data_IF_069251139807
#
_entry.id   IF_069251139807
#
_cell.length_a   1.000
_cell.length_b   1.000
_cell.length_c   1.000
_cell.angle_alpha   90.00
_cell.angle_beta   90.00
_cell.angle_gamma   90.00
#
_symmetry.space_group_name_H-M   'P 1'
#
loop_
_entity.id
_entity.type
_entity.pdbx_description
1 polymer ?
#
# COMPACT_ATOMS: atom_id res chain seq x y z
N UNK A 1 13.76 -2.76 -31.60
CA UNK A 1 14.92 -2.57 -31.56
C UNK A 1 15.80 -4.28 -31.67
N UNK A 2 16.74 -4.22 -32.10
CA UNK A 2 17.27 -5.85 -33.07
C UNK A 2 18.17 -6.03 -31.47
N UNK A 3 18.61 -5.68 -30.43
CA UNK A 3 19.41 -6.25 -29.15
C UNK A 3 18.26 -5.56 -28.17
N UNK A 4 18.21 -6.44 -26.60
CA UNK A 4 17.80 -5.70 -25.21
C UNK A 4 19.60 -4.60 -24.94
N UNK A 5 19.09 -3.92 -24.58
CA UNK A 5 20.15 -2.31 -23.71
C UNK A 5 20.91 -3.17 -22.59
N UNK A 6 22.49 -2.95 -22.49
CA UNK A 6 22.84 -3.65 -21.26
C UNK A 6 22.48 -2.42 -20.26
N UNK A 7 22.54 -3.01 -18.74
CA UNK A 7 22.50 -2.14 -17.91
C UNK A 7 22.85 -0.75 -18.00
N UNK A 8 24.58 -0.22 -18.95
CA UNK A 8 24.93 0.79 -18.96
C UNK A 8 24.27 1.59 -20.07
N UNK A 9 24.03 0.69 -21.32
CA UNK A 9 23.50 1.50 -21.87
C UNK A 9 22.09 1.88 -21.84
N UNK A 10 21.44 1.30 -20.28
CA UNK A 10 19.78 2.39 -19.95
C UNK A 10 20.23 3.09 -19.19
N UNK A 11 21.60 3.25 -18.21
CA UNK A 11 21.26 3.88 -17.27
C UNK A 11 21.86 5.53 -18.80
N UNK A 12 23.15 5.25 -19.25
CA UNK A 12 23.21 6.51 -20.46
C UNK A 12 21.75 6.68 -21.40
N UNK A 13 21.18 5.76 -21.80
CA UNK A 13 20.03 6.61 -22.34
C UNK A 13 19.28 7.24 -21.54
N UNK A 14 18.85 6.77 -20.56
CA UNK A 14 18.21 7.78 -19.45
C UNK A 14 18.71 8.96 -19.18
N UNK A 15 20.30 8.80 -18.84
CA UNK A 15 20.76 10.44 -18.31
C UNK A 15 20.73 11.51 -19.86
N UNK A 16 20.96 10.61 -21.16
CA UNK A 16 20.59 11.42 -22.58
C UNK A 16 19.22 11.99 -22.49
N UNK A 17 18.17 11.54 -22.66
CA UNK A 17 16.60 12.01 -22.16
C UNK A 17 16.82 12.58 -21.08
N UNK A 18 17.08 12.59 -19.93
CA UNK A 18 17.24 13.86 -18.85
C UNK A 18 17.78 14.64 -19.11
N UNK A 19 18.87 14.85 -19.86
CA UNK A 19 19.47 16.28 -20.07
C UNK A 19 19.05 16.72 -21.09
N UNK A 20 18.13 15.60 -22.12
CA UNK A 20 16.83 16.98 -22.89
C UNK A 20 15.86 17.07 -22.45
N UNK A 21 15.22 16.64 -21.40
CA UNK A 21 14.24 17.21 -21.14
C UNK A 21 14.28 18.28 -20.07
N UNK A 22 15.57 18.53 -19.58
CA UNK A 22 15.38 19.68 -18.87
C UNK A 22 16.08 21.04 -19.78
N UNK A 23 16.26 20.49 -21.06
CA UNK A 23 16.35 22.05 -22.08
C UNK A 23 14.99 22.33 -22.80
N UNK A 24 13.57 21.48 -22.29
CA UNK A 24 12.03 22.01 -22.36
C UNK A 24 11.63 23.21 -21.75
N UNK A 25 10.73 23.36 -21.99
CA UNK A 25 9.88 24.78 -21.16
C UNK A 25 9.29 24.21 -19.21
N UNK A 26 9.50 24.98 -18.84
CA UNK A 26 9.23 24.28 -17.00
C UNK A 26 7.69 23.64 -17.28
N UNK A 27 7.81 22.81 -16.26
CA UNK A 27 6.53 22.29 -15.88
C UNK A 27 5.32 23.32 -15.67
N UNK A 28 3.97 23.25 -16.45
CA UNK A 28 2.61 24.06 -16.28
C UNK A 28 2.31 23.43 -14.57
N UNK A 29 2.97 22.64 -14.23
CA UNK A 29 2.48 22.25 -12.77
C UNK A 29 3.64 21.87 -11.88
N UNK A 30 3.58 22.21 -10.53
CA UNK A 30 4.94 21.79 -9.71
C UNK A 30 5.40 20.77 -9.75
N UNK A 31 6.67 20.61 -9.89
CA UNK A 31 7.54 19.06 -9.97
C UNK A 31 6.60 17.82 -9.02
N UNK A 32 6.58 18.49 -7.88
CA UNK A 32 6.05 17.48 -6.56
C UNK A 32 4.68 16.84 -7.10
N UNK A 33 3.71 17.21 -7.71
CA UNK A 33 2.57 16.89 -8.57
C UNK A 33 2.95 15.76 -9.57
N UNK A 34 4.18 15.65 -9.88
CA UNK A 34 4.60 14.54 -10.98
C UNK A 34 5.18 13.88 -10.31
N UNK A 35 5.35 12.34 -10.62
CA UNK A 35 5.73 11.27 -9.76
C UNK A 35 6.75 10.18 -10.90
N UNK A 36 6.46 10.55 -12.30
CA UNK A 36 6.53 9.67 -12.85
C UNK A 36 8.23 9.51 -13.42
N UNK A 37 9.11 8.25 -13.11
CA UNK A 37 10.72 8.14 -13.48
C UNK A 37 10.58 7.80 -14.92
N UNK A 38 11.51 8.20 -15.98
CA UNK A 38 11.98 7.58 -16.70
C UNK A 38 11.78 5.93 -16.96
N UNK A 39 11.77 5.59 -18.20
CA UNK A 39 11.80 3.96 -17.95
C UNK A 39 12.52 4.18 -19.38
N UNK A 40 13.58 3.27 -19.65
CA UNK A 40 14.29 2.65 -21.05
C UNK A 40 13.20 1.80 -21.73
N UNK A 41 13.23 1.53 -22.89
CA UNK A 41 13.18 0.43 -23.49
C UNK A 41 13.42 -1.05 -23.27
N UNK A 42 12.83 -1.78 -23.03
CA UNK A 42 13.04 -3.70 -22.61
C UNK A 42 12.56 -4.43 -23.66
N UNK A 43 13.20 -4.71 -24.15
CA UNK A 43 13.12 -5.71 -25.22
C UNK A 43 12.61 -7.48 -24.11
N UNK A 44 11.91 -7.39 -23.42
CA UNK A 44 11.31 -8.49 -22.65
C UNK A 44 9.71 -7.66 -22.29
N UNK A 45 9.68 -6.78 -23.08
CA UNK A 45 8.24 -6.30 -23.05
C UNK A 45 7.23 -7.16 -24.14
N UNK A 46 5.95 -7.48 -23.36
CA UNK A 46 4.73 -8.42 -23.82
C UNK A 46 3.96 -7.08 -24.56
N UNK A 47 4.00 -7.62 -25.94
CA UNK A 47 3.16 -6.71 -26.77
C UNK A 47 1.75 -6.48 -26.27
N UNK A 48 1.36 -5.02 -26.40
CA UNK A 48 0.01 -4.96 -25.90
C UNK A 48 -1.22 -5.72 -26.68
N UNK A 49 -1.01 -6.04 -28.36
CA UNK A 49 -1.81 -6.52 -29.25
C UNK A 49 -1.88 -8.00 -28.59
N UNK A 50 -1.09 -8.74 -27.58
CA UNK A 50 -1.37 -10.32 -27.76
C UNK A 50 -2.46 -10.22 -26.59
N UNK A 51 -3.11 -9.07 -25.86
CA UNK A 51 -3.53 -9.40 -24.57
C UNK A 51 -4.91 -10.04 -25.36
N UNK A 52 -6.01 -10.65 -24.38
CA UNK A 52 -7.06 -11.10 -24.59
C UNK A 52 -7.82 -9.82 -24.77
N UNK A 53 -8.69 -10.14 -26.36
CA UNK A 53 -9.49 -9.37 -26.45
C UNK A 53 -9.13 -7.90 -27.70
N UNK A 54 -7.62 -7.78 -27.53
CA UNK A 54 -7.30 -7.02 -27.83
C UNK A 54 -6.92 -7.15 -29.59
N UNK A 55 -6.35 -8.14 -29.60
CA UNK A 55 -6.66 -8.31 -31.06
C UNK A 55 -7.54 -8.89 -31.63
N UNK A 56 -8.20 -9.24 -31.02
CA UNK A 56 -9.78 -9.14 -32.09
C UNK A 56 -9.92 -7.95 -32.27
N UNK A 57 -10.39 -6.73 -31.19
CA UNK A 57 -10.42 -5.83 -31.89
C UNK A 57 -9.70 -5.27 -32.70
N UNK A 58 -8.52 -5.51 -32.96
CA UNK A 58 -7.82 -5.07 -34.37
C UNK A 58 -8.17 -5.63 -35.94
N UNK A 59 -8.76 -6.77 -35.73
CA UNK A 59 -8.92 -7.69 -36.53
C UNK A 59 -10.52 -7.08 -37.06
N UNK A 60 -11.22 -6.77 -36.03
CA UNK A 60 -12.84 -6.67 -36.73
C UNK A 60 -12.54 -5.18 -36.97
N UNK A 61 -11.68 -4.48 -36.39
CA UNK A 61 -11.76 -3.16 -37.27
C UNK A 61 -12.32 -2.15 -35.63
N UNK A 62 -11.16 -0.76 -35.49
CA UNK A 62 -11.78 0.12 -34.83
C UNK A 62 -13.14 1.30 -35.20
N UNK A 63 -14.14 1.55 -33.80
CA UNK A 63 -14.70 2.48 -34.49
C UNK A 63 -14.36 3.67 -34.26
N UNK A 64 -15.17 4.92 -34.16
CA UNK A 64 -14.63 5.82 -34.41
C UNK A 64 -14.52 6.74 -33.25
N UNK A 65 -14.91 5.94 -31.80
CA UNK A 65 -15.01 6.36 -30.79
C UNK A 65 -15.42 5.52 -29.85
N UNK A 66 -14.81 5.67 -28.38
CA UNK A 66 -14.79 4.78 -27.71
C UNK A 66 -14.80 5.59 -26.32
N UNK A 67 -15.37 4.64 -25.01
CA UNK A 67 -15.67 5.55 -23.65
C UNK A 67 -16.06 4.49 -22.41
N UNK A 68 -14.98 4.37 -21.79
CA UNK A 68 -14.83 3.81 -20.77
C UNK A 68 -15.14 3.90 -19.46
N UNK A 69 -15.83 5.71 -19.44
CA UNK A 69 -15.75 6.73 -18.64
C UNK A 69 -17.38 6.43 -17.89
N UNK A 70 -18.17 5.40 -18.94
CA UNK A 70 -19.75 5.39 -18.49
C UNK A 70 -19.83 3.70 -17.21
N UNK A 71 -18.79 2.78 -17.42
CA UNK A 71 -18.65 2.54 -16.85
C UNK A 71 -17.52 2.97 -15.19
N UNK A 72 -16.84 3.91 -15.42
CA UNK A 72 -16.47 4.49 -14.34
C UNK A 72 -17.42 4.76 -13.16
N UNK A 73 -17.95 3.81 -12.13
CA UNK A 73 -18.58 4.50 -10.92
C UNK A 73 -17.63 4.66 -9.59
N UNK A 74 -15.63 4.79 -9.84
CA UNK A 74 -15.53 5.04 -8.59
C UNK A 74 -15.14 6.78 -8.48
N UNK A 75 -14.08 7.44 -7.55
CA UNK A 75 -14.08 8.70 -7.37
C UNK A 75 -13.16 9.09 -8.25
N UNK A 76 -13.03 10.54 -8.84
CA UNK A 76 -11.89 10.92 -9.65
C UNK A 76 -10.60 10.89 -7.81
N UNK A 77 -9.62 10.59 -8.35
CA UNK A 77 -8.82 10.23 -7.09
C UNK A 77 -7.70 11.73 -7.35
N UNK A 78 -7.26 11.99 -5.69
CA UNK A 78 -6.42 12.86 -5.56
C UNK A 78 -5.38 12.45 -5.23
N UNK A 79 -3.92 12.66 -5.27
CA UNK A 79 -2.95 12.56 -5.65
C UNK A 79 -2.27 13.43 -4.10
N UNK A 80 -2.63 15.22 -4.48
CA UNK A 80 -2.60 15.55 -3.65
C UNK A 80 -0.83 16.02 -3.87
N UNK A 81 0.02 16.58 -3.08
CA UNK A 81 1.29 17.23 -3.36
C UNK A 81 2.33 16.00 -2.87
N UNK A 82 2.26 14.87 -3.54
CA UNK A 82 2.80 13.61 -3.27
C UNK A 82 3.01 12.99 -4.57
N UNK A 83 4.71 12.88 -5.19
CA UNK A 83 4.84 12.45 -6.30
C UNK A 83 4.47 11.03 -6.62
N UNK A 84 2.77 10.37 -6.95
CA UNK A 84 2.31 9.41 -6.93
C UNK A 84 1.36 9.18 -7.85
N UNK A 85 1.69 10.22 -8.77
CA UNK A 85 1.10 9.68 -10.24
C UNK A 85 0.89 7.67 -11.01
N UNK A 86 1.47 7.71 -10.83
CA UNK A 86 1.85 5.93 -11.37
C UNK A 86 1.11 4.87 -10.31
N UNK A 87 1.25 5.07 -9.02
CA UNK A 87 0.15 4.84 -8.15
C UNK A 87 -1.06 5.08 -8.53
N UNK A 88 -1.49 6.30 -8.25
CA UNK A 88 -2.87 7.07 -8.26
C UNK A 88 -3.49 6.05 -9.88
N UNK A 89 -2.82 6.55 -11.11
CA UNK A 89 -2.81 5.68 -12.21
C UNK A 89 -3.29 4.50 -11.83
N UNK A 90 -2.47 3.54 -11.82
CA UNK A 90 -2.73 1.69 -11.24
C UNK A 90 -4.27 1.88 -10.43
N UNK A 91 -4.25 2.53 -9.24
CA UNK A 91 -5.88 2.48 -9.00
C UNK A 91 -6.74 2.76 -9.93
N UNK A 92 -6.72 3.87 -10.81
CA UNK A 92 -7.58 3.93 -11.72
C UNK A 92 -7.63 2.94 -12.35
N UNK A 93 -6.93 2.31 -13.11
CA UNK A 93 -6.99 1.48 -14.23
C UNK A 93 -7.55 0.51 -13.08
N UNK A 94 -7.15 -0.41 -11.95
CA UNK A 94 -7.57 -1.33 -11.19
C UNK A 94 -9.37 -1.13 -11.07
N UNK A 95 -9.61 0.04 -10.64
CA UNK A 95 -10.99 0.38 -10.51
C UNK A 95 -11.95 0.34 -11.67
N UNK A 96 -11.55 1.04 -12.55
CA UNK A 96 -12.36 0.56 -13.67
C UNK A 96 -12.78 -0.75 -14.45
N UNK A 97 -11.00 -1.24 -14.69
CA UNK A 97 -11.54 -3.20 -15.00
C UNK A 97 -12.40 -3.61 -13.82
N UNK A 98 -12.48 -3.73 -12.64
CA UNK A 98 -13.37 -4.00 -11.34
C UNK A 98 -14.73 -3.54 -12.14
N UNK A 99 -15.07 -2.29 -12.03
CA UNK A 99 -16.41 -1.68 -12.55
C UNK A 99 -16.82 -2.40 -13.83
N UNK A 100 -15.72 -3.06 -14.42
CA UNK A 100 -16.32 -3.27 -15.96
C UNK A 100 -16.77 -4.97 -15.52
N UNK A 101 -15.69 -5.57 -15.49
CA UNK A 101 -16.29 -7.05 -15.25
C UNK A 101 -17.05 -7.27 -14.42
N UNK A 102 -17.63 -6.04 -13.13
CA UNK A 102 -18.47 -6.65 -12.02
C UNK A 102 -20.14 -6.00 -12.02
N UNK A 103 -19.81 -5.51 -13.59
CA UNK A 103 -21.30 -4.65 -14.05
C UNK A 103 -21.34 -3.37 -13.37
N UNK A 104 -20.58 -2.78 -13.43
CA UNK A 104 -20.62 -0.86 -12.54
C UNK A 104 -20.13 -0.85 -10.73
N UNK A 105 -20.21 -2.04 -10.83
CA UNK A 105 -19.30 -1.69 -8.91
C UNK A 105 -18.28 -1.12 -8.92
N UNK A 106 -18.60 -0.32 -8.02
CA UNK A 106 -17.47 0.96 -7.82
C UNK A 106 -16.21 0.59 -6.43
N UNK A 107 -15.68 0.11 -7.03
CA UNK A 107 -14.29 0.18 -6.30
C UNK A 107 -13.23 1.14 -5.85
N UNK A 108 -12.63 1.31 -4.92
CA UNK A 108 -11.69 2.60 -4.42
C UNK A 108 -9.89 1.97 -4.18
N UNK A 109 -9.53 1.99 -4.62
CA UNK A 109 -8.19 1.21 -4.42
C UNK A 109 -6.70 2.29 -3.63
N UNK A 110 -6.20 1.51 -2.29
CA UNK A 110 -5.67 2.73 -1.63
C UNK A 110 -4.18 2.89 -2.71
N UNK A 111 -4.08 3.81 -3.51
CA UNK A 111 -2.74 4.45 -4.30
C UNK A 111 -1.45 4.75 -3.17
N UNK A 112 -2.04 5.75 -2.31
CA UNK A 112 -0.92 5.86 -1.07
C UNK A 112 -0.52 5.01 -0.42
N UNK A 113 -1.34 3.94 -0.24
CA UNK A 113 -0.43 2.59 0.56
C UNK A 113 0.66 1.95 -0.36
N UNK A 114 0.26 2.08 -1.99
CA UNK A 114 1.23 1.20 -2.61
C UNK A 114 2.53 2.20 -3.03
N UNK A 115 1.97 3.55 -2.59
CA UNK A 115 3.15 4.39 -3.25
C UNK A 115 4.18 4.41 -1.83
N UNK A 116 3.93 4.33 -0.52
CA UNK A 116 4.82 4.12 0.53
C UNK A 116 4.93 2.75 0.40
N UNK A 117 4.56 1.45 0.01
CA UNK A 117 5.31 0.15 0.08
C UNK A 117 6.29 0.02 -0.76
N UNK A 118 6.06 0.85 -2.18
CA UNK A 118 6.97 0.76 -3.25
C UNK A 118 8.46 1.59 -3.28
N UNK A 119 8.34 2.67 -1.84
CA UNK A 119 9.49 3.33 -1.69
C UNK A 119 9.27 4.52 -0.98
N UNK A 120 9.84 5.63 -1.33
CA UNK A 120 10.40 6.69 -0.24
C UNK A 120 8.80 7.59 -0.72
N UNK A 121 8.24 7.84 0.11
CA UNK A 121 7.32 9.14 -0.30
C UNK A 121 7.40 10.12 -1.22
N UNK A 122 8.93 10.49 -0.99
CA UNK A 122 9.29 11.79 -1.33
C UNK A 122 9.55 11.43 -2.98
N UNK A 123 9.69 10.21 -3.47
CA UNK A 123 10.04 9.69 -4.54
C UNK A 123 9.02 9.60 -6.00
N UNK A 124 9.47 9.15 -7.16
CA UNK A 124 8.21 8.86 -7.84
C UNK A 124 8.52 7.60 -7.89
N UNK A 125 7.96 7.22 -8.62
CA UNK A 125 8.10 5.68 -9.36
C UNK A 125 7.95 5.28 -10.72
N UNK A 126 8.78 4.43 -11.24
CA UNK A 126 9.05 3.72 -12.68
C UNK A 126 7.50 2.72 -12.81
N UNK A 127 7.15 2.20 -13.57
CA UNK A 127 5.45 1.89 -13.96
C UNK A 127 5.91 0.21 -14.07
N UNK A 128 7.14 -0.04 -14.13
CA UNK A 128 7.31 -1.73 -13.76
C UNK A 128 7.49 -1.72 -12.58
N UNK A 129 7.89 -1.18 -11.55
CA UNK A 129 8.22 -1.23 -10.40
C UNK A 129 6.46 -1.14 -9.65
N UNK A 130 5.69 -0.86 -10.36
CA UNK A 130 3.95 -0.50 -9.91
C UNK A 130 3.81 -1.90 -11.03
N UNK A 131 3.97 -2.15 -11.80
CA UNK A 131 3.37 -3.25 -12.22
C UNK A 131 3.76 -4.76 -11.83
N UNK A 132 4.44 -5.25 -11.19
CA UNK A 132 5.67 -5.77 -10.60
C UNK A 132 4.39 -6.31 -9.61
N UNK A 133 4.66 -4.75 -8.69
CA UNK A 133 4.21 -4.94 -7.14
C UNK A 133 2.52 -5.27 -7.53
N UNK A 134 1.94 -4.33 -8.12
CA UNK A 134 0.26 -4.95 -8.63
C UNK A 134 0.00 -6.84 -8.91
N UNK A 135 1.31 -7.66 -9.81
CA UNK A 135 1.19 -8.66 -9.89
C UNK A 135 1.67 -9.45 -9.00
N UNK A 136 2.78 -9.44 -7.65
CA UNK A 136 2.97 -10.12 -6.96
C UNK A 136 2.32 -9.83 -5.27
N UNK A 137 1.79 -8.45 -5.35
CA UNK A 137 1.30 -8.69 -4.17
C UNK A 137 -0.39 -7.68 -4.30
N UNK A 138 -0.76 -7.35 -5.36
CA UNK A 138 -2.01 -7.00 -5.51
C UNK A 138 -2.14 -5.42 -5.06
N UNK A 139 -2.94 -4.74 -5.94
CA UNK A 139 -3.83 -3.17 -5.35
C UNK A 139 -4.59 -3.37 -3.79
N UNK A 140 -4.33 -3.00 -2.90
CA UNK A 140 -5.39 -3.18 -1.91
C UNK A 140 -6.45 -2.10 -1.90
N UNK A 141 -7.47 -2.63 -1.67
CA UNK A 141 -8.78 -2.31 -1.82
C UNK A 141 -9.49 -1.05 -0.50
N UNK A 142 -9.36 0.18 -0.53
CA UNK A 142 -9.45 1.01 0.52
C UNK A 142 -10.32 -0.09 1.93
N UNK A 143 -10.14 -0.08 2.85
CA UNK A 143 -10.89 0.24 4.54
C UNK A 143 -11.38 -1.67 4.13
N UNK A 144 -10.36 -2.51 3.50
CA UNK A 144 -10.70 -3.86 3.68
C UNK A 144 -8.97 -4.48 3.73
N UNK A 145 -9.42 -6.06 4.02
CA UNK A 145 -7.47 -6.76 3.70
C UNK A 145 -7.39 -7.38 2.38
N UNK A 146 -8.38 -7.17 1.24
CA UNK A 146 -8.48 -7.62 0.42
C UNK A 146 -7.18 -7.17 -0.79
N UNK A 147 -6.83 -7.96 -1.56
CA UNK A 147 -5.91 -7.02 -2.91
C UNK A 147 -6.95 -8.08 -4.06
N UNK A 148 -6.17 -7.03 -5.33
CA UNK A 148 -5.87 -7.66 -6.42
C UNK A 148 -5.04 -7.41 -7.56
N UNK A 149 -4.64 -8.66 -7.62
CA UNK A 149 -3.56 -9.01 -8.52
C UNK A 149 -3.85 -8.70 -9.84
N UNK A 150 -2.94 -8.45 -11.34
CA UNK A 150 -2.58 -8.59 -12.06
C UNK A 150 -1.82 -10.03 -12.84
N UNK A 151 -2.52 -10.32 -13.38
CA UNK A 151 -1.86 -11.89 -14.06
C UNK A 151 -0.59 -11.39 -14.82
N UNK A 152 -1.09 -10.80 -15.55
CA UNK A 152 -0.03 -10.19 -16.79
C UNK A 152 0.10 -8.94 -17.24
N UNK A 153 1.02 -8.25 -17.63
CA UNK A 153 1.20 -6.77 -18.26
C UNK A 153 1.61 -7.00 -19.32
N UNK A 154 1.62 -5.89 -20.97
CA UNK A 154 2.06 -5.89 -21.73
C UNK A 154 1.81 -4.28 -22.53
N UNK A 155 2.89 -3.67 -22.73
CA UNK A 155 3.15 -2.78 -23.65
C UNK A 155 2.64 -2.19 -25.14
N UNK A 156 2.19 -1.16 -25.44
CA UNK A 156 2.36 -0.52 -26.89
C UNK A 156 3.57 -0.49 -27.46
N UNK A 157 3.14 -1.51 -28.80
CA UNK A 157 4.53 -1.07 -29.32
C UNK A 157 5.38 -0.12 -29.59
N UNK A 158 6.21 0.04 -29.96
CA UNK A 158 6.64 1.43 -30.31
C UNK A 158 7.36 1.37 -32.23
N UNK A 159 7.00 0.36 -32.44
CA UNK A 159 7.59 0.29 -34.07
C UNK A 159 7.22 1.29 -35.09
N UNK A 160 5.64 1.57 -35.02
CA UNK A 160 5.37 3.52 -35.52
C UNK A 160 4.40 3.66 -34.93
N UNK A 161 3.61 5.45 -35.06
CA UNK A 161 2.93 5.87 -34.33
C UNK A 161 1.70 4.95 -34.80
N UNK A 162 1.67 5.02 -35.81
CA UNK A 162 0.03 4.06 -36.04
C UNK A 162 -0.11 2.76 -35.37
N UNK A 163 0.49 2.11 -35.32
CA UNK A 163 0.49 0.78 -34.65
C UNK A 163 0.18 0.98 -33.33
N UNK A 164 0.79 2.04 -32.27
CA UNK A 164 0.93 2.52 -31.35
C UNK A 164 -0.32 3.07 -30.90
N UNK A 165 -0.83 3.92 -31.79
CA UNK A 165 -2.14 4.30 -31.84
C UNK A 165 -3.73 3.41 -31.26
N UNK A 166 -3.24 2.40 -32.95
CA UNK A 166 -3.79 0.87 -32.63
C UNK A 166 -4.33 0.30 -31.46
N UNK A 167 -2.95 0.28 -30.79
CA UNK A 167 -2.61 -0.57 -30.06
C UNK A 167 -3.93 0.05 -28.76
N UNK A 168 -3.51 1.31 -28.57
CA UNK A 168 -3.96 2.17 -27.31
C UNK A 168 -5.77 1.79 -27.44
N UNK A 169 -6.10 1.98 -28.60
CA UNK A 169 -7.83 2.17 -29.21
C UNK A 169 -8.37 0.87 -29.21
N UNK A 170 -7.88 -0.06 -29.75
CA UNK A 170 -8.05 -1.56 -29.27
C UNK A 170 -8.22 -1.96 -27.82
N UNK A 171 -6.80 -2.27 -26.99
CA UNK A 171 -7.08 -1.83 -25.96
C UNK A 171 -8.40 -1.63 -24.89
N UNK A 172 -8.56 0.27 -25.01
CA UNK A 172 -10.17 0.73 -24.85
C UNK A 172 -11.01 -0.10 -25.48
N UNK A 173 -11.64 -0.49 -26.72
CA UNK A 173 -12.71 -1.27 -27.05
C UNK A 173 -12.79 -2.50 -26.46
N UNK A 174 -11.55 -3.51 -26.08
CA UNK A 174 -11.52 -4.45 -25.30
C UNK A 174 -11.96 -4.39 -23.62
N UNK A 175 -12.33 -2.88 -23.34
CA UNK A 175 -12.66 -2.65 -22.05
C UNK A 175 -11.81 -2.46 -21.11
N UNK A 176 -10.40 -2.41 -21.56
CA UNK A 176 -9.05 -2.13 -21.03
C UNK A 176 -8.31 -0.83 -21.15
N UNK A 177 -8.44 -0.05 -19.85
CA UNK A 177 -7.92 1.03 -19.68
C UNK A 177 -6.49 0.93 -19.76
N UNK A 178 -5.59 2.01 -20.30
CA UNK A 178 -4.26 2.28 -20.61
C UNK A 178 -3.92 2.87 -20.02
N UNK A 179 -3.13 2.89 -18.91
CA UNK A 179 -2.22 3.79 -17.89
C UNK A 179 -1.14 4.64 -19.51
N UNK A 180 -0.54 5.83 -19.42
CA UNK A 180 0.20 6.34 -20.13
C UNK A 180 1.05 7.52 -19.35
N UNK A 181 2.05 7.32 -20.18
CA UNK A 181 3.33 7.85 -19.66
C UNK A 181 3.61 8.52 -20.71
N UNK A 182 3.46 10.06 -20.41
CA UNK A 182 4.22 11.63 -21.33
C UNK A 182 4.39 12.38 -20.84
N UNK A 183 5.32 13.03 -21.66
CA UNK A 183 5.51 14.80 -20.80
C UNK A 183 4.48 15.83 -21.04
N UNK A 184 4.14 16.28 -20.14
CA UNK A 184 2.94 17.46 -19.90
C UNK A 184 2.98 18.25 -21.14
N UNK A 185 2.10 18.34 -21.71
CA UNK A 185 1.57 19.46 -22.74
C UNK A 185 2.03 21.53 -22.02
N UNK A 186 2.68 22.10 -22.13
CA UNK A 186 2.24 23.42 -21.66
C UNK A 186 1.10 23.70 -21.28
N UNK A 187 -0.03 23.44 -22.21
CA UNK A 187 -1.48 23.79 -21.42
C UNK A 187 -2.19 22.41 -21.28
N UNK A 188 -1.28 21.61 -20.22
CA UNK A 188 -2.03 20.52 -19.58
C UNK A 188 -3.40 21.19 -18.77
N UNK A 189 -4.39 20.72 -19.07
CA UNK A 189 -5.69 20.95 -18.64
C UNK A 189 -6.82 20.56 -19.21
N UNK A 190 -7.77 20.41 -19.23
CA UNK A 190 -9.39 19.91 -19.76
C UNK A 190 -9.05 19.65 -22.02
N UNK A 191 -8.07 20.10 -22.20
CA UNK A 191 -8.47 19.80 -23.49
C UNK A 191 -6.64 20.06 -23.74
N UNK A 192 -5.99 19.33 -24.07
CA UNK A 192 -4.20 19.14 -23.71
C UNK A 192 -3.60 19.20 -25.59
N UNK A 193 -3.31 19.96 -25.35
CA UNK A 193 -2.05 20.05 -27.52
C UNK A 193 -0.84 21.22 -27.41
N UNK A 194 -0.47 21.60 -26.65
CA UNK A 194 0.35 22.41 -26.35
C UNK A 194 2.01 21.66 -27.08
N UNK A 195 2.97 22.43 -26.39
CA UNK A 195 4.67 22.20 -26.39
C UNK A 195 4.57 21.51 -25.19
N UNK A 196 5.64 20.50 -25.53
CA UNK A 196 6.29 19.53 -24.61
C UNK A 196 6.64 20.69 -23.33
N UNK A 197 6.63 19.97 -21.55
CA UNK A 197 7.37 20.76 -21.04
C UNK A 197 8.37 19.43 -19.77
N UNK A 198 8.86 20.35 -19.02
CA UNK A 198 9.62 19.28 -17.96
C UNK A 198 8.92 18.37 -17.43
N UNK A 199 7.40 18.45 -17.16
CA UNK A 199 6.60 17.78 -16.24
C UNK A 199 6.43 16.30 -17.19
N UNK A 200 6.87 14.97 -16.23
CA UNK A 200 6.47 13.85 -16.41
C UNK A 200 5.92 13.23 -15.66
N UNK A 201 4.08 12.88 -16.24
CA UNK A 201 3.19 12.00 -15.78
C UNK A 201 2.66 10.78 -16.09
N UNK A 202 2.08 10.28 -15.56
CA UNK A 202 1.07 9.22 -15.55
C UNK A 202 -0.65 9.53 -15.61
N UNK A 203 -1.27 9.32 -16.64
CA UNK A 203 -2.81 8.99 -16.35
C UNK A 203 -3.15 7.79 -16.81
N UNK A 204 -4.47 7.70 -16.94
CA UNK A 204 -5.57 6.45 -17.38
C UNK A 204 -5.93 6.64 -18.54
N UNK A 205 -5.69 6.63 -19.70
CA UNK A 205 -6.57 6.79 -20.41
C UNK A 205 -7.86 5.93 -20.65
N UNK A 206 -8.46 6.17 -21.14
CA UNK A 206 -10.18 5.50 -20.93
C UNK A 206 -11.23 5.88 -22.11
N UNK A 207 -10.93 6.67 -22.95
CA UNK A 207 -11.58 6.68 -24.18
C UNK A 207 -10.93 7.14 -25.38
N UNK A 208 -11.70 7.79 -26.21
CA UNK A 208 -10.98 8.08 -27.69
C UNK A 208 -11.92 9.01 -28.75
N UNK A 209 -11.70 9.70 -29.30
CA UNK A 209 -12.63 10.70 -29.96
C UNK A 209 -11.96 10.93 -30.96
N UNK A 210 -12.47 10.75 -33.09
CA UNK A 210 -11.69 11.24 -33.53
C UNK A 210 -10.80 12.74 -34.32
N UNK A 211 -11.44 13.55 -33.50
CA UNK A 211 -11.14 14.86 -33.65
C UNK A 211 -10.14 15.34 -32.30
N UNK A 212 -8.68 16.00 -32.54
CA UNK A 212 -8.60 16.37 -34.46
C UNK A 212 -7.53 15.62 -34.90
N UNK A 213 -7.87 15.20 -35.85
CA UNK A 213 -7.31 14.30 -36.87
C UNK A 213 -5.48 14.69 -36.63
N UNK A 214 -4.86 13.68 -37.01
CA UNK A 214 -4.76 12.85 -38.13
C UNK A 214 -5.29 11.32 -37.35
N UNK A 215 -4.91 11.32 -35.76
CA UNK A 215 -5.12 9.72 -35.03
C UNK A 215 -6.31 10.43 -33.96
N UNK A 216 -7.13 11.48 -33.65
CA UNK A 216 -7.99 11.65 -32.67
C UNK A 216 -7.38 12.23 -31.60
N UNK A 217 -8.35 12.30 -30.36
CA UNK A 217 -7.71 12.35 -28.82
C UNK A 217 -8.29 11.72 -28.04
N UNK A 218 -7.22 11.11 -26.96
CA UNK A 218 -7.82 10.26 -25.97
C UNK A 218 -7.93 11.01 -24.40
N UNK A 219 -9.05 10.56 -24.36
CA UNK A 219 -9.86 10.59 -23.03
C UNK A 219 -9.01 10.37 -21.63
N UNK A 220 -8.48 10.78 -20.90
CA UNK A 220 -7.80 10.74 -19.79
C UNK A 220 -8.41 10.87 -18.57
N UNK A 221 -8.45 10.03 -18.00
CA UNK A 221 -8.96 10.33 -16.35
C UNK A 221 -7.20 10.29 -15.25
N UNK A 222 -7.53 11.96 -14.68
CA UNK A 222 -6.50 12.26 -14.26
C UNK A 222 -6.32 12.09 -12.43
N UNK A 223 -5.25 12.33 -12.03
CA UNK A 223 -5.08 12.04 -10.63
C UNK A 223 -5.56 13.22 -9.19
N UNK A 224 -5.61 14.38 -9.62
CA UNK A 224 -5.27 15.59 -9.39
C UNK A 224 -7.01 16.35 -9.18
N UNK A 225 -7.65 15.38 -8.25
CA UNK A 225 -9.07 15.31 -8.24
C UNK A 225 -10.20 16.02 -9.18
N UNK A 226 -11.84 15.94 -9.03
CA UNK A 226 -12.50 16.28 -9.99
C UNK A 226 -12.65 17.51 -10.16
N UNK A 227 -12.10 18.57 -9.66
CA UNK A 227 -11.92 20.18 -10.06
C UNK A 227 -10.90 20.41 -11.36
N UNK A 228 -9.71 19.41 -11.61
CA UNK A 228 -9.18 19.61 -12.67
C UNK A 228 -9.86 19.19 -13.83
N UNK A 229 -9.59 20.01 -15.03
CA UNK A 229 -10.19 19.66 -16.54
C UNK A 229 -11.63 19.53 -16.55
N UNK A 230 -12.36 18.83 -16.89
CA UNK A 230 -13.50 18.38 -16.83
C UNK A 230 -14.20 17.55 -15.98
N UNK A 231 -14.17 17.39 -15.05
CA UNK A 231 -14.49 16.92 -13.46
C UNK A 231 -13.47 16.05 -13.15
N UNK A 232 -12.42 16.02 -13.94
CA UNK A 232 -10.82 15.58 -13.42
C UNK A 232 -10.54 14.37 -14.60
N UNK A 233 -11.18 14.88 -15.82
CA UNK A 233 -10.69 14.38 -17.15
C UNK A 233 -10.09 15.33 -18.51
N UNK A 234 -9.38 14.78 -19.53
CA UNK A 234 -9.11 15.52 -20.31
C UNK A 234 -9.00 14.84 -21.28
N UNK A 235 -8.81 16.06 -22.44
CA UNK A 235 -8.31 15.54 -23.73
C UNK A 235 -7.11 15.24 -23.92
N UNK A 236 -6.15 14.11 -24.34
CA UNK A 236 -4.63 14.76 -25.31
C UNK A 236 -4.62 14.59 -26.49
N UNK A 237 -4.31 14.96 -27.67
CA UNK A 237 -4.30 14.69 -28.97
C UNK A 237 -3.18 13.42 -29.12
N UNK A 238 -3.22 13.04 -30.09
CA UNK A 238 -2.48 11.52 -30.01
C UNK A 238 -1.69 12.22 -31.05
N UNK A 239 -1.69 12.85 -32.01
CA UNK A 239 -0.75 13.86 -32.78
C UNK A 239 0.61 14.25 -31.61
N UNK A 240 0.03 14.43 -30.53
CA UNK A 240 1.07 15.73 -29.67
C UNK A 240 1.60 14.21 -28.79
N UNK A 241 1.11 13.31 -28.51
CA UNK A 241 1.52 11.82 -27.92
C UNK A 241 2.67 11.56 -28.73
N UNK A 242 2.36 11.08 -30.34
CA UNK A 242 3.14 10.76 -31.95
C UNK A 242 4.22 11.53 -31.59
N UNK A 243 4.23 13.22 -31.75
CA UNK A 243 5.10 13.59 -32.32
C UNK A 243 6.30 14.21 -31.18
N UNK A 244 5.63 14.57 -30.08
CA UNK A 244 7.15 15.04 -29.41
C UNK A 244 7.41 13.95 -28.62
N UNK A 245 6.66 12.87 -27.62
CA UNK A 245 7.09 11.95 -26.97
C UNK A 245 7.23 10.62 -26.96
N UNK A 246 6.74 10.09 -28.02
CA UNK A 246 7.04 8.85 -28.73
C UNK A 246 8.62 8.68 -29.36
N UNK A 247 8.73 9.82 -30.43
CA UNK A 247 10.21 9.59 -30.78
C UNK A 247 11.36 10.03 -30.02
N UNK A 248 11.17 10.46 -28.65
CA UNK A 248 12.11 11.02 -27.85
C UNK A 248 12.01 9.63 -26.49
N UNK A 249 11.13 8.86 -26.70
CA UNK A 249 11.18 7.80 -25.66
C UNK A 249 10.35 7.81 -24.39
N UNK A 250 9.46 9.48 -24.49
CA UNK A 250 8.77 9.42 -23.56
C UNK A 250 7.21 9.44 -23.21
N UNK A 251 6.94 8.38 -24.55
CA UNK A 251 5.63 8.27 -24.36
C UNK A 251 5.73 6.14 -24.22
N UNK A 252 4.87 5.76 -23.40
CA UNK A 252 4.61 4.68 -22.87
C UNK A 252 3.29 4.42 -22.30
N UNK A 253 2.71 3.42 -22.96
CA UNK A 253 1.34 2.96 -22.65
C UNK A 253 1.13 1.57 -22.27
N UNK A 254 0.48 1.01 -21.42
CA UNK A 254 0.87 -0.41 -21.04
C UNK A 254 -0.54 -1.09 -20.63
N UNK A 255 -0.43 -1.76 -20.14
CA UNK A 255 -2.40 -2.65 -19.79
C UNK A 255 -2.50 -3.57 -18.75
N UNK A 256 -3.16 -4.20 -18.29
CA UNK A 256 -2.81 -5.68 -17.11
C UNK A 256 -3.92 -6.32 -17.32
N UNK A 257 -3.80 -7.85 -17.45
CA UNK A 257 -5.04 -9.07 -17.18
C UNK A 257 -4.83 -8.69 -16.19
N UNK A 258 -6.49 -8.77 -15.53
CA UNK A 258 -6.51 -8.82 -14.14
C UNK A 258 -6.93 -10.40 -13.64
N UNK A 259 -6.16 -10.48 -12.68
CA UNK A 259 -6.57 -11.92 -12.34
C UNK A 259 -7.59 -12.00 -11.30
N UNK A 260 -8.32 -13.09 -10.93
CA UNK A 260 -9.20 -13.21 -10.23
C UNK A 260 -8.78 -12.94 -8.63
N UNK A 261 -9.88 -12.25 -8.43
CA UNK A 261 -9.50 -11.90 -6.50
C UNK A 261 -8.90 -13.23 -5.64
N UNK A 262 -7.65 -12.57 -4.71
CA UNK A 262 -7.10 -13.02 -4.17
C UNK A 262 -7.89 -13.24 -2.46
N UNK A 263 -7.85 -13.94 -2.32
CA UNK A 263 -8.60 -14.44 -0.70
C UNK A 263 -7.79 -13.83 -0.28
N UNK A 264 -7.82 -13.27 1.03
CA UNK A 264 -7.26 -12.91 2.03
C UNK A 264 -6.48 -14.22 2.53
N UNK A 265 -5.59 -14.02 2.32
CA UNK A 265 -4.58 -15.72 3.16
C UNK A 265 -5.29 -15.20 4.80
N UNK A 266 -5.78 -16.89 5.11
CA UNK A 266 -6.11 -16.43 6.18
C UNK A 266 -4.95 -15.99 7.51
N UNK A 267 -5.36 -15.52 8.37
CA UNK A 267 -3.61 -15.08 9.66
C UNK A 267 -3.54 -16.56 9.98
N UNK A 268 -2.28 -16.68 9.84
CA UNK A 268 -1.44 -18.11 9.90
C UNK A 268 -2.38 -18.64 11.65
N UNK A 269 -2.89 -19.83 11.47
CA UNK A 269 -3.14 -20.61 12.66
C UNK A 269 -2.51 -20.10 13.68
N UNK A 270 -2.96 -19.55 14.83
CA UNK A 270 -2.32 -19.57 16.04
C UNK A 270 -1.51 -20.94 16.63
N UNK A 271 -0.09 -20.64 16.54
CA UNK A 271 0.81 -21.73 16.71
C UNK A 271 0.08 -22.66 17.80
N UNK A 272 -0.41 -23.93 17.26
CA UNK A 272 -1.19 -25.19 18.20
C UNK A 272 -0.79 -24.96 19.44
N UNK A 273 -1.05 -24.43 20.59
CA UNK A 273 -0.49 -24.79 21.64
C UNK A 273 0.60 -25.62 21.93
N UNK A 274 1.55 -25.17 22.62
CA UNK A 274 2.93 -27.09 22.53
C UNK A 274 1.62 -27.87 23.26
N UNK A 275 1.89 -29.03 22.27
CA UNK A 275 0.83 -30.07 23.05
C UNK A 275 1.31 -30.25 24.50
N UNK A 276 0.73 -30.48 26.11
CA UNK A 276 1.16 -30.57 27.00
C UNK A 276 2.12 -30.96 27.13
N UNK A 277 3.10 -31.41 27.17
CA UNK A 277 4.12 -32.34 28.00
C UNK A 277 3.34 -33.44 28.20
N UNK A 278 3.53 -34.51 27.56
CA UNK A 278 2.74 -36.06 28.32
C UNK A 278 2.86 -36.09 29.97
N UNK A 279 1.62 -35.92 30.70
CA UNK A 279 1.64 -36.20 32.35
C UNK A 279 2.88 -37.27 31.96
N UNK A 280 4.01 -36.62 33.06
CA UNK A 280 5.47 -37.26 33.43
C UNK A 280 4.62 -39.26 34.07
N UNK A 281 4.66 -39.75 32.89
CA UNK A 281 4.72 -41.45 33.28
C UNK A 281 5.24 -41.47 34.65
N UNK A 282 4.15 -42.03 35.89
CA UNK A 282 4.57 -42.59 36.82
C UNK A 282 6.08 -42.95 37.06
N UNK A 283 7.00 -43.04 37.45
CA UNK A 283 8.16 -43.46 37.60
C UNK A 283 7.98 -45.04 38.72
N UNK A 284 7.82 -46.01 38.20
CA UNK A 284 7.74 -47.12 39.18
C UNK A 284 9.07 -47.52 39.83
N UNK A 285 9.25 -47.20 40.92
CA UNK A 285 10.00 -47.41 41.67
C UNK A 285 9.78 -49.10 42.29
N UNK A 286 10.92 -50.02 41.74
CA UNK A 286 10.63 -51.10 42.04
C UNK A 286 11.98 -51.35 43.52
N UNK A 287 11.53 -51.88 44.73
CA UNK A 287 11.80 -51.87 45.43
C UNK A 287 12.27 -53.95 46.03
N UNK A 288 13.39 -54.80 45.80
CA UNK A 288 13.58 -55.48 46.20
C UNK A 288 14.32 -56.20 47.22
N UNK A 289 14.22 -56.86 48.55
CA UNK A 289 14.73 -57.51 49.19
C UNK A 289 14.46 -58.97 49.55
N UNK A 290 15.39 -59.09 50.58
CA UNK A 290 15.05 -60.57 50.64
C UNK A 290 14.32 -60.41 52.36
N UNK A 291 13.22 -61.36 52.42
CA UNK A 291 12.27 -61.47 53.38
C UNK A 291 12.43 -62.85 54.05
N UNK A 292 12.22 -62.96 54.97
CA UNK A 292 12.42 -64.11 55.71
C UNK A 292 11.35 -64.02 57.23
N UNK A 293 10.08 -65.04 57.27
CA UNK A 293 9.11 -65.36 58.20
C UNK A 293 8.51 -66.17 57.22
N UNK A 294 7.09 -66.04 58.47
CA UNK A 294 5.73 -67.40 57.53
C UNK A 294 5.11 -65.88 57.89
N UNK A 295 3.68 -66.04 56.82
CA UNK A 295 2.88 -65.33 56.34
C UNK A 295 3.09 -64.61 54.89
N UNK A 296 4.22 -64.39 54.47
CA UNK A 296 4.79 -63.89 52.90
C UNK A 296 4.24 -64.15 51.79
N UNK A 297 2.99 -65.46 52.01
CA UNK A 297 1.99 -65.95 51.33
C UNK A 297 0.83 -64.63 50.75
N UNK A 298 0.62 -63.66 51.96
CA UNK A 298 -0.33 -62.62 51.66
C UNK A 298 0.12 -61.28 50.94
N UNK A 299 1.84 -61.32 50.56
CA UNK A 299 1.59 -59.94 50.21
C UNK A 299 1.02 -60.25 48.26
N UNK A 300 0.78 -59.04 48.19
CA UNK A 300 0.48 -58.91 46.75
C UNK A 300 0.37 -56.96 46.21
N UNK A 301 0.45 -57.23 44.81
CA UNK A 301 0.74 -55.86 44.38
C UNK A 301 -0.42 -54.93 44.57
N UNK A 302 -0.16 -53.88 45.58
CA UNK A 302 -1.06 -53.08 45.89
C UNK A 302 -1.53 -52.93 47.20
N UNK A 303 -1.20 -53.51 48.29
CA UNK A 303 -1.09 -53.12 49.88
C UNK A 303 -0.17 -52.64 50.01
N UNK A 304 -0.59 -52.36 51.04
CA UNK A 304 0.08 -50.47 51.67
C UNK A 304 0.56 -51.73 53.28
N UNK A 305 1.97 -51.88 53.35
CA UNK A 305 2.52 -52.70 54.32
C UNK A 305 2.72 -51.84 55.95
N UNK A 306 1.45 -52.06 56.64
CA UNK A 306 1.64 -50.88 57.76
C UNK A 306 1.85 -52.00 58.98
N UNK A 307 2.82 -52.31 59.69
CA UNK A 307 3.16 -53.41 60.92
C UNK A 307 2.79 -52.39 62.44
N UNK A 308 2.18 -53.15 62.68
CA UNK A 308 1.98 -53.23 64.40
C UNK A 308 0.86 -54.38 64.74
N UNK A 309 1.92 -54.77 66.07
CA UNK A 309 1.79 -55.62 67.23
C UNK A 309 3.03 -56.33 67.53
N UNK A 310 2.95 -56.61 69.31
CA UNK A 310 4.15 -57.34 69.90
C UNK A 310 4.29 -59.12 68.80
N UNK A 311 5.13 -58.89 67.79
CA UNK A 311 5.19 -60.11 67.32
C UNK A 311 6.57 -60.51 66.16
N UNK A 312 6.36 -59.32 65.71
CA UNK A 312 7.37 -58.46 64.81
C UNK A 312 8.58 -58.74 64.79
N UNK A 313 9.88 -59.32 64.63
CA UNK A 313 11.19 -59.22 64.51
C UNK A 313 12.24 -59.52 63.36
N UNK A 314 12.55 -58.43 62.68
CA UNK A 314 13.60 -57.98 61.63
C UNK A 314 13.64 -57.00 61.16
N UNK A 315 14.75 -56.91 60.70
CA UNK A 315 15.35 -55.98 60.26
C UNK A 315 15.40 -55.30 59.01
N UNK A 316 15.07 -54.14 58.27
CA UNK A 316 14.80 -54.06 56.83
C UNK A 316 16.62 -52.85 56.81
N UNK A 317 17.59 -53.55 55.79
CA UNK A 317 18.66 -53.04 55.68
C UNK A 317 18.47 -52.04 54.70
N UNK A 318 20.35 -51.16 54.66
CA UNK A 318 19.89 -49.84 54.38
C UNK A 318 19.40 -50.19 52.74
N UNK A 319 18.83 -49.22 52.27
CA UNK A 319 18.08 -49.22 50.46
C UNK A 319 19.34 -48.36 49.97
N UNK A 320 19.97 -48.54 49.16
CA UNK A 320 20.75 -47.62 48.17
C UNK A 320 19.77 -47.37 47.45
N UNK A 321 19.43 -46.24 47.15
CA UNK A 321 18.44 -45.51 45.80
C UNK A 321 19.60 -45.03 45.11
N UNK A 322 19.79 -45.40 44.21
CA UNK A 322 20.74 -44.84 42.88
C UNK A 322 19.27 -44.17 41.78
N UNK A 323 19.43 -42.87 41.81
CA UNK A 323 18.88 -41.99 40.98
C UNK A 323 19.57 -41.89 39.57
N UNK A 324 19.45 -42.26 38.37
CA UNK A 324 20.00 -41.99 37.62
C UNK A 324 19.56 -40.95 36.60
N UNK A 325 19.44 -39.46 37.15
CA UNK A 325 19.21 -38.23 36.45
C UNK A 325 19.85 -37.62 35.68
N UNK A 326 20.16 -37.98 34.48
CA UNK A 326 20.81 -37.28 33.48
C UNK A 326 20.82 -36.43 32.55
N UNK A 327 19.45 -35.87 32.72
CA UNK A 327 18.65 -35.03 32.12
C UNK A 327 19.38 -33.34 32.67
N UNK A 328 20.33 -32.32 32.39
CA UNK A 328 20.39 -31.12 32.78
C UNK A 328 18.78 -30.60 32.79
N UNK A 329 18.94 -29.49 33.87
CA UNK A 329 17.92 -28.79 33.78
C UNK A 329 17.02 -27.59 32.12
N UNK A 330 15.85 -27.41 32.25
CA UNK A 330 15.33 -27.14 31.24
C UNK A 330 16.12 -25.26 31.20
N UNK A 331 16.07 -24.40 30.43
CA UNK A 331 16.74 -23.26 30.21
C UNK A 331 15.01 -21.95 30.87
N UNK A 332 15.45 -21.24 32.02
CA UNK A 332 14.88 -20.37 32.23
C UNK A 332 13.62 -19.59 31.43
N UNK A 333 12.35 -19.38 31.70
CA UNK A 333 11.27 -18.45 30.50
C UNK A 333 11.86 -17.48 30.11
N UNK A 334 11.54 -17.11 28.88
CA UNK A 334 11.22 -15.55 28.61
C UNK A 334 10.97 -14.61 29.20
N UNK A 335 11.62 -13.42 29.83
CA UNK A 335 10.49 -12.06 30.74
C UNK A 335 9.58 -11.82 29.90
N UNK A 336 8.48 -11.76 30.77
CA UNK A 336 6.89 -10.93 30.30
C UNK A 336 7.24 -9.61 29.39
N UNK A 337 6.60 -9.83 28.02
CA UNK A 337 6.69 -8.55 27.64
C UNK A 337 6.61 -7.42 28.51
N UNK A 338 7.22 -5.67 28.25
CA UNK A 338 6.68 -4.52 29.29
C UNK A 338 5.51 -4.31 29.13
N UNK A 339 4.77 -3.77 30.27
CA UNK A 339 3.45 -3.26 29.47
C UNK A 339 3.43 -2.37 28.60
N UNK A 340 2.26 -2.37 27.81
CA UNK A 340 1.74 -1.43 26.92
C UNK A 340 1.87 0.03 27.42
N UNK A 341 2.14 0.97 26.18
CA UNK A 341 2.38 2.19 26.84
C UNK A 341 0.84 2.78 26.65
N UNK A 342 0.22 3.35 27.90
CA UNK A 342 -0.90 3.98 27.79
C UNK A 342 -1.52 4.44 26.84
N UNK A 343 -2.66 4.40 26.29
CA UNK A 343 -3.02 5.37 25.00
C UNK A 343 -3.62 6.40 25.34
N UNK A 344 -2.70 7.82 24.26
CA UNK A 344 -3.29 8.65 24.10
C UNK A 344 -4.52 9.14 24.25
N UNK A 345 -5.10 9.45 25.01
CA UNK A 345 -6.86 10.10 24.63
C UNK A 345 -7.01 11.70 24.70
N UNK A 346 -7.97 11.87 23.54
CA UNK A 346 -8.13 12.97 22.68
C UNK A 346 -9.63 12.97 23.56
N UNK A 347 -9.91 14.32 24.04
CA UNK A 347 -11.60 14.36 23.91
C UNK A 347 -12.21 15.56 24.14
N UNK A 348 -13.15 15.30 22.09
CA UNK A 348 -13.71 16.99 22.64
C UNK A 348 -14.70 16.79 22.67
N UNK A 349 -15.18 18.33 23.09
CA UNK A 349 -16.55 18.80 23.59
C UNK A 349 -17.07 20.19 22.37
N UNK A 350 -18.13 20.07 21.82
CA UNK A 350 -18.63 21.02 20.91
C UNK A 350 -20.52 21.95 21.21
N UNK A 351 -19.83 23.36 20.38
CA UNK A 351 -21.18 24.06 20.45
C UNK A 351 -20.96 24.74 19.16
N UNK A 352 -21.45 24.18 17.54
CA UNK A 352 -21.54 25.65 17.16
C UNK A 352 -21.15 24.27 15.59
N UNK A 353 -21.17 24.77 14.37
CA UNK A 353 -20.49 24.37 13.16
C UNK A 353 -19.45 24.74 12.02
N UNK A 354 -18.98 23.86 11.89
CA UNK A 354 -17.65 23.85 11.02
C UNK A 354 -16.44 22.91 10.96
N UNK A 355 -15.62 23.21 9.95
CA UNK A 355 -14.97 21.76 9.70
C UNK A 355 -13.16 22.09 10.10
N UNK A 356 -12.53 21.10 10.69
CA UNK A 356 -10.75 20.95 11.07
C UNK A 356 -10.02 19.89 10.86
N UNK A 357 -8.83 19.68 11.40
CA UNK A 357 -8.19 18.27 11.52
C UNK A 357 -6.76 18.60 12.14
N UNK A 358 -6.85 17.39 13.05
CA UNK A 358 -5.69 17.61 14.22
C UNK A 358 -4.36 16.25 13.87
N UNK A 359 -3.61 16.72 14.23
CA UNK A 359 -2.26 15.60 14.42
C UNK A 359 -1.74 15.44 15.52
N UNK A 360 -1.33 14.20 16.40
CA UNK A 360 -0.76 13.94 17.32
C UNK A 360 0.11 12.68 16.74
N UNK A 361 1.88 13.31 17.78
CA UNK A 361 2.86 11.84 17.58
C UNK A 361 3.03 11.10 18.43
N UNK A 362 3.05 9.83 18.66
CA UNK A 362 4.38 9.08 19.42
C UNK A 362 5.48 8.48 19.41
N UNK A 363 5.89 7.65 20.38
CA UNK A 363 7.16 7.04 19.71
C UNK A 363 6.55 5.95 18.74
N UNK A 364 5.84 5.68 18.31
CA UNK A 364 4.82 4.60 17.65
C UNK A 364 4.97 5.12 16.09
N UNK A 365 4.14 6.46 16.06
CA UNK A 365 4.09 7.30 15.20
C UNK A 365 2.82 8.32 14.88
N UNK A 366 2.25 8.72 13.68
CA UNK A 366 0.93 9.65 13.83
C UNK A 366 -0.13 8.39 14.19
N UNK A 367 -0.54 9.14 15.24
CA UNK A 367 -2.27 8.67 15.61
C UNK A 367 -3.23 9.74 15.04
N UNK A 368 -3.99 8.77 14.08
CA UNK A 368 -5.11 9.40 13.18
C UNK A 368 -6.40 9.70 14.06
N UNK A 369 -6.69 10.38 15.17
CA UNK A 369 -8.06 11.28 15.56
C UNK A 369 -8.18 11.52 14.56
N UNK A 370 -9.63 11.24 13.92
CA UNK A 370 -10.59 12.18 13.23
C UNK A 370 -11.35 12.54 14.39
N UNK A 371 -11.30 14.22 14.85
CA UNK A 371 -12.25 14.58 15.90
C UNK A 371 -12.69 15.54 14.91
N UNK A 372 -14.38 15.98 15.23
CA UNK A 372 -14.83 16.85 14.78
C UNK A 372 -15.39 17.46 15.77
N UNK A 373 -14.70 18.93 15.99
CA UNK A 373 -14.74 19.53 16.98
C UNK A 373 -15.28 21.16 16.35
N UNK A 374 -16.00 21.60 17.34
CA UNK A 374 -17.05 22.56 16.93
C UNK A 374 -17.17 23.86 17.97
N UNK A 375 -15.66 24.85 17.93
CA UNK A 375 -16.17 26.10 18.92
C UNK A 375 -14.57 25.80 19.58
N UNK A 376 -13.98 26.74 20.91
CA UNK A 376 -13.42 27.14 21.51
C UNK A 376 -12.84 25.50 21.94
N UNK A 377 -11.62 25.42 21.39
CA UNK A 377 -11.18 24.16 21.19
C UNK A 377 -10.03 23.97 22.71
N UNK A 378 -10.27 23.86 24.04
CA UNK A 378 -9.23 23.74 25.04
C UNK A 378 -8.67 22.22 25.48
N UNK A 379 -7.60 22.43 24.99
CA UNK A 379 -6.51 21.19 24.55
C UNK A 379 -6.09 20.61 26.23
N UNK A 380 -6.52 20.26 26.53
CA UNK A 380 -6.05 19.16 28.33
C UNK A 380 -4.87 18.34 27.72
N UNK A 381 -3.38 18.58 28.28
CA UNK A 381 -2.67 17.56 28.11
C UNK A 381 -2.35 17.21 29.63
N UNK A 382 -2.52 15.63 30.01
CA UNK A 382 -2.35 15.17 31.35
C UNK A 382 -1.25 14.28 31.03
N UNK A 383 -0.14 14.52 31.30
CA UNK A 383 1.53 13.53 31.19
C UNK A 383 1.74 13.32 32.64
N UNK A 384 2.07 12.05 32.73
CA UNK A 384 2.79 11.58 33.91
C UNK A 384 4.29 12.12 33.71
N UNK A 385 4.55 12.03 35.27
CA UNK A 385 6.07 13.10 35.51
C UNK A 385 7.03 12.41 34.71
N UNK A 386 7.92 13.40 34.09
CA UNK A 386 9.22 13.38 33.58
C UNK A 386 9.99 13.93 32.26
N UNK A 387 8.96 14.38 31.36
CA UNK A 387 9.13 15.26 29.91
C UNK A 387 8.37 15.92 29.11
N UNK A 388 9.37 16.31 28.74
CA UNK A 388 9.14 18.07 28.00
C UNK A 388 8.86 17.00 26.39
N UNK A 389 7.43 17.57 26.37
CA UNK A 389 7.17 17.04 24.57
C UNK A 389 7.00 18.62 23.62
N UNK A 390 7.17 18.76 22.84
CA UNK A 390 6.93 19.60 21.78
C UNK A 390 6.07 19.06 20.88
N UNK A 391 5.04 19.78 20.94
CA UNK A 391 3.72 19.70 20.10
C UNK A 391 3.54 20.97 18.83
N UNK A 392 3.19 20.89 17.88
CA UNK A 392 3.13 21.65 16.40
C UNK A 392 2.26 21.29 16.08
N UNK A 393 1.11 22.70 15.83
CA UNK A 393 0.12 22.77 15.52
C UNK A 393 -0.05 24.03 13.82
N UNK A 394 -0.80 23.16 13.23
CA UNK A 394 -1.43 24.09 11.62
C UNK A 394 -2.56 24.47 11.89
N UNK A 395 -2.42 25.91 11.70
CA UNK A 395 -3.63 26.76 11.67
C UNK A 395 -3.91 26.98 10.41
N UNK A 396 -4.87 26.26 9.32
CA UNK A 396 -5.25 26.99 8.07
C UNK A 396 -6.40 28.08 8.54
N UNK A 397 -6.63 29.45 7.52
CA UNK A 397 -7.02 30.58 8.10
C UNK A 397 -7.86 30.99 6.11
N UNK A 398 -8.72 31.37 6.40
CA UNK A 398 -8.95 32.32 4.88
C UNK A 398 -8.11 33.59 4.47
N UNK A 399 -8.00 33.61 3.44
CA UNK A 399 -6.90 34.60 3.47
C UNK A 399 -7.79 36.03 3.22
N UNK A 400 -7.73 36.69 4.47
CA UNK A 400 -8.19 38.06 4.94
C UNK A 400 -8.32 37.99 6.57
N UNK A 401 -8.93 36.91 6.93
CA UNK A 401 -9.05 37.10 8.16
C UNK A 401 -7.87 36.90 9.28
N UNK A 402 -7.96 37.74 10.31
CA UNK A 402 -7.01 37.53 11.77
C UNK A 402 -7.74 36.58 12.39
N UNK A 403 -5.88 35.74 12.81
CA UNK A 403 -6.25 34.44 13.59
C UNK A 403 -5.82 34.95 15.35
N UNK A 404 -6.42 35.34 16.14
CA UNK A 404 -5.48 35.01 17.30
C UNK A 404 -5.45 33.61 17.86
N UNK A 405 -4.14 32.97 18.10
CA UNK A 405 -3.80 32.19 19.09
C UNK A 405 -3.57 32.81 20.53
N UNK A 406 -4.45 31.95 21.26
CA UNK A 406 -3.81 32.23 22.45
C UNK A 406 -3.85 30.53 23.35
N UNK A 407 -2.61 30.51 24.04
CA UNK A 407 -1.89 29.53 24.19
C UNK A 407 -2.21 30.36 25.71
N UNK A 408 -2.43 28.77 26.62
CA UNK A 408 -2.57 28.96 27.94
C UNK A 408 -1.72 28.25 28.82
N UNK A 409 -0.41 27.96 28.87
CA UNK A 409 0.44 26.95 30.00
C UNK A 409 -0.28 27.04 31.18
N UNK A 410 -0.29 26.30 31.79
CA UNK A 410 -0.62 26.05 33.47
C UNK A 410 0.50 24.91 33.70
N UNK A 411 1.65 25.85 33.97
CA UNK A 411 2.77 25.92 35.24
C UNK A 411 2.83 26.57 36.62
N UNK A 412 2.07 26.18 37.80
CA UNK A 412 2.50 26.51 38.43
C UNK A 412 1.71 28.10 38.72
N UNK A 413 0.74 28.25 37.85
CA UNK A 413 -0.26 29.20 38.05
C UNK A 413 -0.37 30.58 37.54
N UNK A 414 0.98 30.19 36.51
CA UNK A 414 1.19 32.07 35.89
C UNK A 414 0.28 31.57 34.71
N UNK A 415 0.06 32.73 33.91
CA UNK A 415 -0.58 32.88 32.75
C UNK A 415 0.61 33.94 31.72
N UNK A 416 0.84 33.67 30.45
CA UNK A 416 1.08 33.72 29.61
C UNK A 416 0.48 34.29 28.59
N UNK A 417 0.72 35.49 28.14
CA UNK A 417 -0.12 35.61 26.22
C UNK A 417 0.87 36.04 25.46
N UNK A 418 0.68 34.63 24.19
CA UNK A 418 2.05 35.35 23.07
C UNK A 418 0.51 35.98 22.00
N UNK A 419 0.49 36.56 21.42
CA UNK A 419 -0.46 37.39 20.11
C UNK A 419 0.43 37.11 19.01
N UNK A 420 0.12 36.34 17.79
CA UNK A 420 1.01 35.95 16.17
C UNK A 420 -0.47 37.04 15.58
N UNK A 421 0.61 37.62 15.15
CA UNK A 421 -0.53 38.34 14.07
C UNK A 421 -0.24 37.73 12.47
N UNK A 422 -0.79 37.24 11.72
CA UNK A 422 -0.69 36.68 10.12
C UNK A 422 -0.83 37.47 9.39
#
# INVERSE_FOLDING_TARGET
MPHPLTFEERQDWIKQREAWRTTLPPSPIPDFLTGLKLRAPDSRDFDLRDLPGVAEALEVGLPENADLMRHFKGPVLNQGAVPSCVAHTMAHMQALHQSIEEGGVARVFDAPLVHRETGPESQGRMPDDLLRYCKDRGMPLVGSGQRYKISAYAFAPTTSPQVWVDSIKSAIVSGRPVPICFLLPTNFSGESSGTPSQGYHEVTGVGFRPTPAPYGSLLILNSWSPQWGNGGYGWVSFQYLCDNAWQQGYVIAHSGVMDERTEPTPPPNPPTPPTPPNPPQPTTVSVSGPANGGGLEFLRAGLTLQASGEGFQGTIGPITVNRNDTNPPPPPPPPPPPPPIGDLTIEPTPNGTGWWSMRARDAAGYVNAKVELLGQVKITQRYGANRAIAATFWLGHKRGQEVEVTTTELVGGRTGRTTITA
#
